data_IF_313769101491
#
_entry.id   IF_313769101491
#
_cell.length_a   1.000
_cell.length_b   1.000
_cell.length_c   1.000
_cell.angle_alpha   90.00
_cell.angle_beta   90.00
_cell.angle_gamma   90.00
#
_symmetry.space_group_name_H-M   'P 1'
#
loop_
_entity.id
_entity.type
_entity.pdbx_description
1 polymer ?
#
# COMPACT_ATOMS: atom_id res chain seq x y z
N UNK A 1 -6.73 -4.14 8.41
CA UNK A 1 -7.61 -4.57 7.04
C UNK A 1 -7.67 -6.21 7.37
N UNK A 2 -6.06 -6.78 6.85
CA UNK A 2 -6.06 -8.07 7.04
C UNK A 2 -7.40 -8.73 7.64
N UNK A 3 -7.53 -8.34 9.10
CA UNK A 3 -8.54 -8.91 10.27
C UNK A 3 -9.81 -8.97 10.09
N UNK A 4 -10.17 -7.49 9.18
CA UNK A 4 -11.09 -7.41 8.55
C UNK A 4 -11.97 -7.96 7.52
N UNK A 5 -11.28 -8.25 6.36
CA UNK A 5 -11.11 -9.15 5.25
C UNK A 5 -12.07 -10.49 5.78
N UNK A 6 -13.27 -10.82 4.80
CA UNK A 6 -14.12 -12.05 4.83
C UNK A 6 -13.33 -12.85 3.61
N UNK A 7 -12.85 -12.65 2.43
CA UNK A 7 -12.08 -13.13 1.54
C UNK A 7 -10.53 -13.76 2.02
N UNK A 8 -10.39 -15.07 1.86
CA UNK A 8 -8.71 -15.66 2.82
C UNK A 8 -7.91 -15.22 1.63
N UNK A 9 -8.52 -15.10 0.24
CA UNK A 9 -7.21 -14.51 -0.99
C UNK A 9 -6.99 -12.75 -0.73
N UNK A 10 -8.10 -11.87 -0.30
CA UNK A 10 -7.73 -10.78 0.20
C UNK A 10 -6.92 -10.60 1.37
N UNK A 11 -7.35 -11.64 2.64
CA UNK A 11 -6.50 -11.47 3.83
C UNK A 11 -4.78 -11.62 3.67
N UNK A 12 -5.14 -12.73 2.86
CA UNK A 12 -3.41 -13.68 2.44
C UNK A 12 -2.61 -11.84 1.41
N UNK A 13 -3.21 -11.43 0.67
CA UNK A 13 -2.68 -10.26 0.02
C UNK A 13 -2.15 -9.02 1.04
N UNK A 14 -3.16 -8.48 2.34
CA UNK A 14 -2.58 -7.57 3.27
C UNK A 14 -1.77 -8.55 3.79
N UNK A 15 -1.36 -9.64 4.37
CA UNK A 15 -0.36 -9.70 5.12
C UNK A 15 0.74 -10.23 4.49
N UNK A 16 0.88 -10.29 2.71
CA UNK A 16 2.32 -10.45 2.10
C UNK A 16 2.27 -8.85 1.86
N UNK A 17 1.60 -8.02 1.56
CA UNK A 17 1.82 -6.64 1.70
C UNK A 17 2.10 -6.25 3.04
N UNK A 18 2.20 -5.86 4.36
CA UNK A 18 2.61 -6.42 5.56
C UNK A 18 3.68 -6.47 5.62
N UNK A 19 4.62 -7.67 5.44
CA UNK A 19 5.95 -7.84 5.12
C UNK A 19 6.58 -7.38 4.23
N UNK A 20 6.00 -7.09 3.11
CA UNK A 20 6.46 -6.13 1.95
C UNK A 20 7.04 -4.65 2.08
N UNK A 21 6.28 -4.00 3.00
CA UNK A 21 6.25 -3.12 3.77
C UNK A 21 7.55 -2.90 4.63
N UNK A 22 7.39 -3.91 5.60
CA UNK A 22 8.75 -4.12 6.64
C UNK A 22 10.18 -3.95 5.11
N UNK A 23 10.24 -4.59 4.66
CA UNK A 23 11.39 -4.33 3.72
C UNK A 23 11.47 -3.32 3.10
N UNK A 24 10.46 -2.78 3.17
CA UNK A 24 10.55 -0.85 2.22
C UNK A 24 10.95 -0.17 3.13
N UNK A 25 10.64 -0.35 4.95
CA UNK A 25 11.39 0.25 5.81
C UNK A 25 12.71 0.09 5.76
N UNK A 26 13.30 -1.20 6.14
CA UNK A 26 14.88 -1.37 5.42
C UNK A 26 15.29 -0.83 4.58
N UNK A 27 14.67 -0.88 3.15
CA UNK A 27 15.02 0.08 2.31
C UNK A 27 15.29 1.11 2.05
N UNK A 28 14.55 2.52 3.16
CA UNK A 28 14.38 3.41 3.21
C UNK A 28 15.70 3.84 4.39
N UNK A 29 15.77 2.92 5.01
CA UNK A 29 16.72 2.97 6.41
C UNK A 29 18.60 3.02 5.41
N UNK A 30 18.33 2.07 4.28
CA UNK A 30 19.57 2.26 3.86
C UNK A 30 19.50 3.41 2.65
N UNK A 31 18.62 4.06 2.24
CA UNK A 31 18.41 5.50 1.44
C UNK A 31 18.80 6.23 2.32
N UNK A 32 18.77 6.77 3.58
CA UNK A 32 18.95 7.27 4.06
C UNK A 32 20.60 7.44 4.59
N UNK A 33 21.08 6.25 5.28
CA UNK A 33 23.00 6.20 4.92
C UNK A 33 22.92 6.55 4.29
N UNK A 34 22.85 6.10 2.60
CA UNK A 34 23.22 6.39 1.61
C UNK A 34 23.85 8.33 1.67
N UNK A 35 22.34 8.53 2.13
CA UNK A 35 22.48 10.36 1.99
C UNK A 35 23.26 10.57 3.09
N UNK A 36 23.36 9.91 3.73
CA UNK A 36 24.66 10.60 5.20
C UNK A 36 23.52 11.25 6.28
N UNK A 37 22.20 11.13 6.21
CA UNK A 37 20.96 11.22 6.81
C UNK A 37 20.38 10.40 8.09
N UNK A 38 20.15 10.84 9.13
CA UNK A 38 19.40 9.96 10.14
C UNK A 38 17.84 9.24 9.45
N UNK A 39 17.47 8.57 9.40
CA UNK A 39 16.23 8.24 9.29
C UNK A 39 15.32 8.15 10.78
N UNK A 40 14.02 9.15 10.37
CA UNK A 40 13.17 9.88 11.46
C UNK A 40 12.03 9.49 11.70
N UNK A 41 10.87 9.21 12.37
CA UNK A 41 10.01 8.55 12.18
C UNK A 41 9.27 10.13 12.35
N UNK A 42 8.23 10.76 11.13
CA UNK A 42 7.57 11.74 10.92
C UNK A 42 6.07 11.08 10.99
N UNK A 43 4.69 11.78 11.49
CA UNK A 43 3.63 11.63 11.13
C UNK A 43 3.19 12.21 9.73
N UNK A 44 2.90 11.22 8.77
CA UNK A 44 2.30 12.39 7.77
C UNK A 44 0.71 12.30 7.58
N UNK A 45 0.15 12.89 7.83
CA UNK A 45 -1.23 13.33 7.63
C UNK A 45 -2.06 12.56 6.88
N UNK A 46 -1.49 12.62 5.09
CA UNK A 46 -2.04 12.23 4.07
C UNK A 46 -2.38 10.55 4.62
N UNK A 47 -1.27 9.88 4.86
CA UNK A 47 -1.46 8.78 5.07
C UNK A 47 -2.19 8.46 6.43
N UNK A 48 -2.00 8.82 7.25
CA UNK A 48 -2.92 9.15 8.39
C UNK A 48 -4.61 8.62 7.90
N UNK A 49 -5.07 10.11 7.09
CA UNK A 49 -6.36 10.40 6.31
C UNK A 49 -7.07 8.42 5.68
N UNK A 50 -5.67 8.33 4.78
CA UNK A 50 -6.54 6.97 4.22
C UNK A 50 -6.34 5.72 5.00
N UNK A 51 -5.75 6.11 6.09
CA UNK A 51 -6.14 4.25 7.34
C UNK A 51 -7.05 5.02 7.88
N UNK A 52 -7.34 6.15 8.24
CA UNK A 52 -8.88 6.79 8.65
C UNK A 52 -9.91 6.27 8.13
N UNK A 53 -10.36 6.33 6.76
CA UNK A 53 -11.17 6.37 5.31
C UNK A 53 -11.41 4.71 5.68
N UNK A 54 -10.31 3.28 5.75
CA UNK A 54 -10.28 2.19 6.00
C UNK A 54 -10.89 2.07 7.08
N UNK A 55 -10.72 2.37 8.44
CA UNK A 55 -11.46 2.11 9.62
C UNK A 55 -12.78 2.52 9.43
N UNK A 56 -13.00 3.49 8.88
CA UNK A 56 -14.21 4.27 8.52
C UNK A 56 -14.89 3.29 8.19
N UNK A 57 -14.38 2.48 6.78
CA UNK A 57 -15.27 1.40 6.39
C UNK A 57 -15.42 0.34 6.68
N UNK A 58 -14.69 -0.35 7.77
CA UNK A 58 -14.55 -1.56 8.08
C UNK A 58 -15.94 -1.06 10.04
N UNK A 59 -16.02 0.00 10.30
CA UNK A 59 -17.02 0.49 11.09
C UNK A 59 -18.55 0.56 10.30
N UNK A 60 -18.88 1.17 9.06
CA UNK A 60 -19.87 1.26 8.37
C UNK A 60 -20.32 -0.11 7.22
N UNK A 61 -19.33 -0.92 6.78
CA UNK A 61 -19.56 -2.37 6.95
C UNK A 61 -19.90 -3.21 7.55
N UNK A 62 -20.59 -4.52 7.18
CA UNK A 62 -21.45 -5.33 8.22
C UNK A 62 -20.04 -6.15 7.84
N UNK A 63 -19.96 -6.92 9.00
CA UNK A 63 -19.01 -8.08 9.32
C UNK A 63 -19.09 -9.22 8.34
N UNK A 64 -18.28 -9.81 7.93
CA UNK A 64 -17.86 -10.94 6.96
C UNK A 64 -18.58 -11.07 5.51
N UNK A 65 -18.27 -10.00 5.03
CA UNK A 65 -19.29 -9.88 4.05
C UNK A 65 -18.41 -9.17 2.67
N UNK A 66 -18.77 -9.23 1.51
CA UNK A 66 -18.02 -8.76 0.21
C UNK A 66 -18.32 -7.59 0.24
N UNK A 67 -18.72 -6.90 0.26
CA UNK A 67 -19.20 -5.22 0.40
C UNK A 67 -18.21 -4.69 0.94
N UNK A 68 -17.75 -5.24 2.15
CA UNK A 68 -17.19 -5.02 3.05
C UNK A 68 -15.80 -5.22 2.65
N UNK A 69 -15.54 -5.98 2.02
CA UNK A 69 -14.29 -6.85 1.09
C UNK A 69 -13.91 -5.59 -0.35
N UNK A 70 -14.92 -5.58 -0.64
CA UNK A 70 -14.99 -4.45 -1.84
C UNK A 70 -14.29 -3.15 -1.14
N UNK A 71 -15.10 -2.58 0.45
CA UNK A 71 -14.25 -1.07 0.44
C UNK A 71 -13.18 -1.01 0.98
N UNK A 72 -12.23 -2.47 1.42
CA UNK A 72 -11.53 -2.57 2.12
C UNK A 72 -10.36 -2.81 0.67
N UNK A 73 -10.47 -3.02 -0.35
CA UNK A 73 -9.62 -2.85 -1.67
C UNK A 73 -9.87 -1.98 -2.14
N UNK A 74 -11.12 -0.99 -2.43
CA UNK A 74 -10.45 0.19 -2.42
C UNK A 74 -10.01 1.28 -1.58
N UNK A 75 -10.25 0.99 -0.50
CA UNK A 75 -9.25 1.88 0.73
C UNK A 75 -7.96 1.51 0.28
N UNK A 76 -7.62 0.45 0.46
CA UNK A 76 -6.10 -0.23 0.00
C UNK A 76 -5.51 0.56 -1.55
N UNK A 77 -6.12 0.15 -2.42
CA UNK A 77 -5.96 0.90 -3.46
C UNK A 77 -5.65 2.42 -3.23
N UNK A 78 -6.26 3.29 -2.79
CA UNK A 78 -5.77 4.33 -2.42
C UNK A 78 -4.42 4.75 -1.70
N UNK A 79 -4.12 3.64 -0.66
CA UNK A 79 -2.92 3.67 -0.22
C UNK A 79 -1.57 3.56 -1.09
N UNK A 80 -1.73 2.55 -1.88
CA UNK A 80 -0.93 1.90 -3.09
C UNK A 80 -0.97 3.50 -4.04
N UNK A 81 -1.72 3.83 -4.04
CA UNK A 81 -1.73 5.20 -5.11
C UNK A 81 -0.82 6.19 -4.48
N UNK A 82 -1.08 6.61 -3.47
CA UNK A 82 -0.08 7.46 -2.60
C UNK A 82 1.26 6.99 -2.40
N UNK A 83 1.46 6.20 -2.21
CA UNK A 83 2.99 5.71 -2.29
C UNK A 83 3.62 5.13 -3.63
N UNK A 84 2.78 4.75 -4.83
CA UNK A 84 3.14 5.19 -5.80
C UNK A 84 3.71 6.67 -6.51
N UNK A 85 2.67 7.40 -5.96
CA UNK A 85 3.19 8.92 -6.82
C UNK A 85 4.02 9.24 -6.05
N UNK A 86 4.45 8.85 -4.35
CA UNK A 86 5.49 9.31 -3.72
C UNK A 86 7.03 8.51 -3.89
N UNK A 87 6.53 7.24 -4.66
CA UNK A 87 8.42 6.96 -4.44
C UNK A 87 8.54 7.07 -5.81
N UNK A 88 7.66 7.53 -6.83
CA UNK A 88 7.76 7.68 -8.71
C UNK A 88 8.69 9.21 -8.18
N UNK A 89 7.70 9.90 -7.57
CA UNK A 89 8.86 11.16 -7.35
C UNK A 89 9.80 11.24 -6.62
N UNK A 90 10.30 10.60 -5.08
CA UNK A 90 11.11 10.39 -4.88
C UNK A 90 12.42 9.80 -5.97
N UNK A 91 12.31 8.80 -6.74
CA UNK A 91 13.11 8.48 -7.59
C UNK A 91 14.01 9.27 -8.57
N UNK A 92 12.50 10.03 -9.10
CA UNK A 92 13.30 11.32 -9.93
C UNK A 92 13.99 12.02 -9.05
N UNK A 93 13.64 12.40 -8.15
CA UNK A 93 14.53 13.29 -7.39
C UNK A 93 16.23 13.22 -7.30
N UNK A 94 15.93 11.82 -6.78
CA UNK A 94 17.24 11.08 -6.68
C UNK A 94 18.49 11.31 -7.99
N UNK A 95 17.52 10.33 -9.15
CA UNK A 95 18.31 10.80 -9.90
C UNK A 95 18.79 12.51 -10.59
N UNK A 96 17.66 13.10 -10.28
CA UNK A 96 17.98 14.37 -10.70
C UNK A 96 19.31 15.16 -9.60
N UNK A 97 19.24 14.89 -8.78
CA UNK A 97 20.70 15.04 -8.06
C UNK A 97 21.79 14.07 -7.80
N UNK A 98 21.50 12.68 -8.97
CA UNK A 98 22.98 12.32 -9.36
C UNK A 98 22.80 11.13 -8.21
N UNK A 99 21.93 10.38 -7.62
CA UNK A 99 22.25 9.85 -6.44
C UNK A 99 21.26 8.78 -7.62
N UNK A 100 21.96 7.84 -8.14
CA UNK A 100 21.23 6.89 -8.92
C UNK A 100 21.07 5.06 -8.11
N UNK A 101 22.27 5.18 -6.77
CA UNK A 101 21.71 4.17 -6.09
C UNK A 101 20.58 3.96 -5.43
N UNK A 102 20.44 5.37 -4.64
CA UNK A 102 19.25 5.70 -4.03
C UNK A 102 18.06 5.37 -4.94
N UNK A 103 18.33 6.18 -6.61
CA UNK A 103 16.76 5.93 -7.44
C UNK A 103 16.74 4.10 -7.70
N UNK A 104 17.71 3.29 -7.41
CA UNK A 104 17.40 2.27 -7.75
C UNK A 104 16.91 1.44 -6.46
N UNK A 105 17.33 1.86 -5.42
CA UNK A 105 16.56 1.52 -4.24
C UNK A 105 14.88 1.72 -3.99
N UNK A 106 14.85 3.36 -4.10
CA UNK A 106 13.38 3.48 -4.68
C UNK A 106 12.63 2.68 -5.84
N UNK A 107 12.88 3.01 -6.96
CA UNK A 107 11.88 2.00 -7.81
C UNK A 107 11.77 0.77 -7.48
N UNK A 108 12.86 0.17 -6.27
CA UNK A 108 12.41 -1.78 -6.62
C UNK A 108 11.36 -1.44 -5.31
N UNK A 109 11.02 -0.54 -4.69
CA UNK A 109 9.82 -0.11 -3.24
C UNK A 109 8.70 0.22 -4.79
N UNK A 110 8.69 1.56 -5.36
CA UNK A 110 8.26 1.66 -6.40
C UNK A 110 7.38 0.48 -6.78
N UNK A 111 8.02 -0.50 -7.59
CA UNK A 111 7.73 -1.65 -8.28
C UNK A 111 6.67 -2.46 -7.53
N UNK A 112 7.29 -2.86 -5.78
CA UNK A 112 6.39 -3.88 -5.30
C UNK A 112 5.15 -2.97 -5.30
N UNK A 113 5.13 -1.54 -5.15
CA UNK A 113 3.66 -0.97 -4.96
C UNK A 113 2.72 -1.22 -5.72
N UNK A 114 3.25 -1.45 -7.16
CA UNK A 114 2.40 -1.61 -8.68
C UNK A 114 2.24 -2.81 -8.65
N UNK A 115 3.33 -3.85 -8.42
CA UNK A 115 2.32 -5.06 -8.28
C UNK A 115 1.32 -5.55 -7.02
N UNK A 116 1.97 -4.85 -6.37
CA UNK A 116 0.06 -4.97 -4.62
C UNK A 116 -1.09 -4.31 -5.85
N UNK A 117 -1.09 -3.14 -6.23
CA UNK A 117 -2.15 -2.30 -6.46
C UNK A 117 -2.77 -3.37 -7.74
N UNK A 118 -2.09 -3.91 -8.89
CA UNK A 118 -2.20 -4.60 -9.77
C UNK A 118 -2.79 -6.13 -9.06
N UNK A 119 -2.45 -6.38 -7.74
CA UNK A 119 -2.85 -7.69 -7.54
C UNK A 119 -4.20 -7.49 -6.64
N UNK A 120 -4.36 -6.36 -6.07
CA UNK A 120 -5.55 -6.02 -5.44
C UNK A 120 -6.63 -5.30 -7.08
N UNK A 121 -6.37 -4.82 -7.64
CA UNK A 121 -7.38 -4.74 -8.98
C UNK A 121 -7.85 -6.33 -9.40
N UNK A 122 -6.91 -7.35 -9.25
CA UNK A 122 -7.15 -8.66 -9.90
C UNK A 122 -7.96 -9.50 -8.98
N UNK A 123 -7.88 -8.85 -7.54
CA UNK A 123 -9.01 -9.96 -6.70
C UNK A 123 -10.47 -8.99 -6.66
N UNK A 124 -10.17 -7.87 -6.62
CA UNK A 124 -11.84 -6.86 -6.76
C UNK A 124 -12.41 -7.40 -8.43
N UNK A 125 -12.00 -7.16 -9.35
CA UNK A 125 -12.62 -7.66 -10.67
C UNK A 125 -12.34 -9.60 -10.94
N UNK A 126 -11.74 -10.34 -9.77
CA UNK A 126 -12.32 -11.24 -9.60
C UNK A 126 -13.55 -11.95 -9.10
N UNK A 127 -13.44 -12.25 -8.27
CA UNK A 127 -15.51 -12.39 -7.10
C UNK A 127 -15.47 -11.19 -6.31
N UNK A 128 -14.76 -11.23 -5.61
CA UNK A 128 -14.78 -9.97 -4.84
C UNK A 128 -16.08 -8.49 -4.88
N UNK A 129 -15.75 -8.48 -6.50
CA UNK A 129 -16.64 -6.98 -6.56
C UNK A 129 -18.03 -8.22 -7.27
N UNK A 130 -17.83 -9.07 -8.22
CA UNK A 130 -19.31 -9.84 -8.02
C UNK A 130 -19.95 -10.23 -7.25
N UNK A 131 -19.68 -10.87 -5.72
CA UNK A 131 -20.57 -10.90 -4.45
C UNK A 131 -20.64 -10.18 -4.20
N UNK A 132 -20.14 -8.78 -4.39
CA UNK A 132 -20.22 -7.22 -3.61
C UNK A 132 -21.73 -7.22 -3.91
N UNK A 133 -21.93 -7.12 -5.27
CA UNK A 133 -23.16 -6.90 -6.18
C UNK A 133 -24.09 -7.29 -5.66
N UNK A 134 -24.05 -9.14 -5.18
CA UNK A 134 -25.09 -9.63 -5.14
C UNK A 134 -25.77 -10.04 -2.81
N UNK A 135 -25.28 -8.87 -2.64
CA UNK A 135 -25.76 -8.29 -1.08
C UNK A 135 -26.10 -6.99 -1.38
#
# INVERSE_FOLDING_TARGET
MQKAATSEKLAAAFEKHTKETQKHIETLEQVFEQLGEKAVAKKCDAMQGLLDEADSIISDTEKDTFTRDAGLILAAQKVEHYEIATYGTLRTFAETMGHDDVATLLQKTLDNEKDTDEALTGIAGGFVNDKAAQE
#
